data_IF_373453503447
#
_entry.id   IF_373453503447
#
_cell.length_a   1.000
_cell.length_b   1.000
_cell.length_c   1.000
_cell.angle_alpha   90.00
_cell.angle_beta   90.00
_cell.angle_gamma   90.00
#
_symmetry.space_group_name_H-M   'P 1'
#
loop_
_entity.id
_entity.type
_entity.pdbx_description
1 polymer ?
#
# COMPACT_ATOMS: atom_id res chain seq x y z
N UNK A 1 -34.27 12.34 10.56
CA UNK A 1 -33.06 12.38 10.77
C UNK A 1 -32.34 10.88 10.33
N UNK A 2 -31.92 10.83 9.24
CA UNK A 2 -31.41 9.89 8.19
C UNK A 2 -30.32 9.18 9.22
N UNK A 3 -29.95 8.40 10.10
CA UNK A 3 -28.79 7.77 10.64
C UNK A 3 -27.88 7.76 9.32
N UNK A 4 -26.39 8.16 8.91
CA UNK A 4 -25.92 7.59 7.51
C UNK A 4 -25.25 5.91 8.11
N UNK A 5 -25.74 4.94 7.81
CA UNK A 5 -25.12 3.78 8.07
C UNK A 5 -23.77 4.16 7.71
N UNK A 6 -22.54 3.98 8.60
CA UNK A 6 -21.68 4.50 8.38
C UNK A 6 -20.95 2.68 8.12
N UNK A 7 -21.10 2.70 6.66
CA UNK A 7 -20.56 1.32 6.28
C UNK A 7 -19.22 1.12 6.66
N UNK A 8 -18.88 0.24 7.08
CA UNK A 8 -17.08 0.08 7.94
C UNK A 8 -16.56 0.09 6.77
N UNK A 9 -15.27 0.56 6.46
CA UNK A 9 -14.49 0.65 4.58
C UNK A 9 -13.52 -0.41 5.39
N UNK A 10 -13.06 -0.91 4.07
CA UNK A 10 -12.59 -2.47 4.01
C UNK A 10 -10.87 -1.49 3.26
N UNK A 11 -9.67 -2.25 4.41
CA UNK A 11 -8.63 -1.24 3.85
C UNK A 11 -7.61 -2.57 3.70
N UNK A 12 -6.77 -2.16 2.36
CA UNK A 12 -5.56 -3.12 2.81
C UNK A 12 -4.33 -2.60 2.45
N UNK A 13 -4.00 -2.83 3.73
CA UNK A 13 -2.15 -2.40 3.43
C UNK A 13 -0.94 -3.26 2.60
N UNK A 14 -0.56 -3.26 1.96
CA UNK A 14 0.65 -3.98 1.12
C UNK A 14 1.99 -3.19 1.54
N UNK A 15 2.38 -4.52 2.66
CA UNK A 15 3.68 -3.59 3.31
C UNK A 15 4.68 -4.83 3.01
N UNK A 16 5.83 -4.19 1.85
CA UNK A 16 6.78 -4.36 1.37
C UNK A 16 8.14 -4.75 2.01
N UNK A 17 8.30 -4.11 3.28
CA UNK A 17 9.40 -4.48 3.84
C UNK A 17 9.68 -5.91 4.05
N UNK A 18 11.35 -5.69 3.45
CA UNK A 18 12.13 -8.08 3.17
C UNK A 18 12.35 -8.06 5.15
N UNK A 19 12.34 -7.12 5.92
CA UNK A 19 12.43 -7.09 7.18
C UNK A 19 11.22 -7.15 8.10
N UNK A 20 11.20 -8.46 8.89
CA UNK A 20 10.26 -8.45 10.00
C UNK A 20 10.38 -7.01 11.00
N UNK A 21 9.32 -6.72 11.08
CA UNK A 21 9.42 -5.82 12.39
C UNK A 21 10.21 -4.47 12.02
N UNK A 22 10.71 -4.13 10.77
CA UNK A 22 11.14 -3.01 9.70
C UNK A 22 10.09 -1.62 9.87
N UNK A 23 10.85 -0.74 9.58
CA UNK A 23 9.83 0.76 10.07
C UNK A 23 9.28 1.24 9.35
N UNK A 24 9.03 0.35 8.26
CA UNK A 24 8.02 1.06 7.44
C UNK A 24 7.06 -0.18 7.56
N UNK A 25 7.61 -1.32 8.06
CA UNK A 25 6.12 -2.26 8.50
C UNK A 25 5.44 -1.54 9.97
N UNK A 26 6.30 -0.97 11.18
CA UNK A 26 5.91 -0.55 12.06
C UNK A 26 5.05 0.95 11.78
N UNK A 27 5.62 1.98 10.61
CA UNK A 27 4.49 2.68 10.16
C UNK A 27 3.00 2.08 9.59
N UNK A 28 2.99 1.05 9.04
CA UNK A 28 1.54 0.03 8.37
C UNK A 28 1.04 -0.07 9.77
N UNK A 29 1.76 -0.30 10.48
CA UNK A 29 0.79 -1.31 11.92
C UNK A 29 0.66 0.31 12.92
N UNK A 30 0.65 1.59 12.72
CA UNK A 30 0.47 2.19 13.22
C UNK A 30 -0.47 2.92 12.39
N UNK A 31 -0.50 3.07 11.58
CA UNK A 31 -1.94 3.44 10.40
C UNK A 31 -2.64 2.34 10.72
N UNK A 32 -2.73 0.91 10.13
CA UNK A 32 -3.55 0.32 10.76
C UNK A 32 -4.51 -0.01 11.89
N UNK A 33 -3.82 0.41 13.42
CA UNK A 33 -4.47 0.54 14.41
C UNK A 33 -5.33 2.33 14.65
N UNK A 34 -4.80 3.15 13.93
CA UNK A 34 -5.98 4.26 13.57
C UNK A 34 -7.14 3.59 12.89
N UNK A 35 -6.96 2.77 11.92
CA UNK A 35 -8.31 2.71 11.23
C UNK A 35 -9.32 1.90 11.73
N UNK A 36 -8.63 0.64 12.26
CA UNK A 36 -9.26 -0.40 13.40
C UNK A 36 -10.04 0.34 14.94
N UNK A 37 -9.60 2.02 15.33
CA UNK A 37 -9.93 2.43 16.22
C UNK A 37 -11.23 2.88 15.68
N UNK A 38 -11.61 3.65 14.29
CA UNK A 38 -12.86 4.11 13.99
C UNK A 38 -13.77 3.14 13.67
N UNK A 39 -13.02 1.59 13.56
CA UNK A 39 -14.35 0.48 13.53
C UNK A 39 -14.05 -0.19 12.32
N UNK A 40 -13.21 0.72 11.56
CA UNK A 40 -12.72 -0.06 10.00
C UNK A 40 -11.76 -1.65 9.87
N UNK A 41 -12.11 -2.50 8.92
CA UNK A 41 -11.30 -3.90 8.60
C UNK A 41 -10.83 -2.93 7.92
N UNK A 42 -9.37 -3.20 8.15
CA UNK A 42 -7.86 -3.25 7.66
C UNK A 42 -7.21 -4.67 7.87
N UNK A 43 -6.60 -5.31 6.75
CA UNK A 43 -5.97 -6.26 6.33
C UNK A 43 -4.63 -6.03 5.84
N UNK A 44 -3.17 -6.14 6.48
CA UNK A 44 -1.99 -6.27 6.32
C UNK A 44 -1.43 -7.53 5.70
N UNK A 45 -1.05 -7.28 3.97
CA UNK A 45 -0.31 -8.13 3.56
C UNK A 45 0.82 -7.84 3.55
N UNK A 46 1.96 -9.00 4.21
CA UNK A 46 3.45 -8.68 3.84
C UNK A 46 3.44 -9.47 2.97
N UNK A 47 4.27 -8.53 2.17
CA UNK A 47 4.74 -9.10 0.39
C UNK A 47 5.64 -10.03 0.94
N UNK A 48 6.75 -10.22 1.98
CA UNK A 48 7.95 -10.94 2.30
C UNK A 48 7.32 -12.16 2.52
N UNK A 49 5.97 -12.44 2.88
CA UNK A 49 5.50 -13.79 3.19
C UNK A 49 4.75 -14.60 2.03
N UNK A 50 4.86 -13.96 0.82
CA UNK A 50 4.53 -14.52 -0.02
C UNK A 50 5.01 -14.33 -1.65
N UNK A 51 4.70 -15.78 -2.22
CA UNK A 51 5.34 -15.89 -3.60
C UNK A 51 4.72 -15.57 -4.38
N UNK A 52 5.71 -14.92 -5.59
CA UNK A 52 4.82 -14.32 -6.78
C UNK A 52 5.96 -13.89 -7.73
N UNK A 53 5.89 -14.47 -8.69
CA UNK A 53 6.71 -14.28 -10.29
C UNK A 53 6.13 -12.70 -10.61
N UNK A 54 7.38 -12.44 -11.32
CA UNK A 54 7.35 -11.09 -12.14
C UNK A 54 5.97 -11.19 -12.84
N UNK A 55 5.35 -10.32 -13.88
CA UNK A 55 4.25 -9.78 -15.15
C UNK A 55 4.81 -10.24 -16.28
N UNK A 56 4.94 -11.11 -16.52
CA UNK A 56 4.82 -11.80 -17.94
C UNK A 56 5.04 -10.26 -19.26
N UNK A 57 3.81 -9.20 -19.00
CA UNK A 57 3.23 -8.56 -20.14
C UNK A 57 2.53 -9.31 -21.05
N UNK A 58 2.14 -10.29 -20.90
CA UNK A 58 1.12 -11.04 -21.73
C UNK A 58 -0.13 -10.43 -22.10
N UNK A 59 -0.53 -10.05 -21.13
CA UNK A 59 -2.00 -9.42 -21.68
C UNK A 59 -3.38 -10.24 -21.39
N UNK A 60 -3.02 -11.34 -20.88
CA UNK A 60 -4.16 -12.38 -20.62
C UNK A 60 -5.44 -12.30 -19.68
N UNK A 61 -4.78 -11.27 -18.72
CA UNK A 61 -5.64 -11.05 -17.29
C UNK A 61 -6.71 -9.44 -18.08
N UNK A 62 -6.34 -9.31 -19.23
CA UNK A 62 -7.48 -7.97 -19.66
C UNK A 62 -8.59 -9.04 -20.30
N UNK A 63 -8.66 -9.97 -20.79
CA UNK A 63 -9.51 -11.04 -21.73
C UNK A 63 -10.23 -11.89 -20.22
N UNK A 64 -9.41 -12.34 -19.05
CA UNK A 64 -9.75 -13.14 -18.07
C UNK A 64 -10.49 -12.89 -16.74
N UNK A 65 -10.09 -11.49 -16.73
CA UNK A 65 -10.03 -10.86 -15.36
C UNK A 65 -9.60 -11.39 -14.33
N UNK A 66 -8.61 -12.22 -14.65
CA UNK A 66 -7.70 -12.66 -13.33
C UNK A 66 -5.71 -13.34 -14.33
N UNK A 67 -4.88 -12.98 -13.40
CA UNK A 67 -3.57 -13.13 -14.02
C UNK A 67 -3.30 -14.53 -13.79
N UNK A 68 -3.15 -15.33 -15.23
CA UNK A 68 -2.73 -16.79 -15.96
C UNK A 68 -1.33 -17.08 -14.77
N UNK A 69 -0.42 -16.63 -14.03
CA UNK A 69 0.01 -17.06 -13.17
C UNK A 69 -0.03 -17.62 -11.78
N UNK A 70 -0.32 -18.74 -11.68
CA UNK A 70 -0.93 -19.49 -10.38
C UNK A 70 -0.24 -19.13 -8.81
N UNK A 71 -0.28 -18.09 -8.23
CA UNK A 71 0.86 -17.75 -7.39
C UNK A 71 0.08 -16.68 -6.33
N UNK A 72 0.73 -16.22 -5.27
CA UNK A 72 -0.39 -15.42 -4.14
C UNK A 72 -0.68 -13.71 -4.49
N UNK A 73 0.26 -13.60 -5.92
CA UNK A 73 -0.24 -12.42 -6.57
C UNK A 73 -2.00 -12.44 -7.10
N UNK A 74 -2.94 -13.23 -7.12
CA UNK A 74 -3.55 -13.23 -8.24
C UNK A 74 -4.76 -12.89 -6.68
N UNK A 75 -4.62 -14.01 -5.74
CA UNK A 75 -5.75 -13.58 -4.17
C UNK A 75 -4.90 -11.81 -3.79
N UNK A 76 -3.97 -11.28 -3.66
CA UNK A 76 -3.88 -9.93 -3.03
C UNK A 76 -4.38 -9.11 -4.25
N UNK A 77 -4.68 -9.30 -5.20
CA UNK A 77 -5.00 -8.41 -6.77
C UNK A 77 -6.65 -9.02 -6.46
N UNK A 78 -6.99 -9.95 -6.05
CA UNK A 78 -8.44 -9.81 -5.64
C UNK A 78 -9.27 -8.91 -4.53
N UNK A 79 -8.03 -8.84 -3.01
CA UNK A 79 -7.86 -7.99 -2.00
C UNK A 79 -7.65 -6.74 -2.43
N UNK A 80 -7.19 -6.73 -2.86
CA UNK A 80 -6.56 -5.02 -4.00
C UNK A 80 -8.15 -4.63 -4.56
N UNK A 81 -8.47 -5.04 -5.00
CA UNK A 81 -10.25 -5.09 -5.94
C UNK A 81 -11.46 -4.46 -5.02
N UNK A 82 -11.64 -5.66 -3.68
CA UNK A 82 -12.37 -5.04 -3.16
C UNK A 82 -12.49 -4.61 -1.63
N UNK A 83 -11.32 -3.77 -1.92
CA UNK A 83 -9.98 -2.69 -0.69
C UNK A 83 -11.52 -1.22 -1.33
N UNK A 84 -11.76 -0.31 -0.14
CA UNK A 84 -12.32 0.70 -0.42
C UNK A 84 -10.58 1.70 -0.01
N UNK A 85 -10.08 0.85 -0.06
CA UNK A 85 -8.60 1.96 0.43
C UNK A 85 -7.54 1.57 0.62
N UNK A 86 -6.55 1.61 -0.69
CA UNK A 86 -5.40 1.23 -0.36
C UNK A 86 -4.09 1.78 0.03
N UNK A 87 -3.27 1.31 0.63
CA UNK A 87 -2.24 1.89 1.27
C UNK A 87 -0.94 0.65 0.70
N UNK A 88 0.11 1.58 0.62
CA UNK A 88 1.69 1.03 -0.30
C UNK A 88 2.91 1.42 1.10
N UNK A 89 2.84 0.77 2.30
CA UNK A 89 3.79 0.66 2.91
C UNK A 89 5.39 -0.27 2.53
N UNK A 90 6.57 0.73 2.16
CA UNK A 90 7.71 0.51 1.56
C UNK A 90 8.73 1.06 2.15
N UNK A 91 10.04 0.10 1.97
CA UNK A 91 11.00 1.32 2.33
C UNK A 91 11.34 1.67 1.11
N UNK A 92 12.16 2.90 0.88
CA UNK A 92 12.64 3.52 -0.05
C UNK A 92 14.05 2.57 -0.52
N UNK A 93 14.19 2.29 -1.68
CA UNK A 93 15.46 1.60 -1.99
C UNK A 93 15.96 2.31 -3.24
N UNK A 94 17.03 3.06 -3.92
CA UNK A 94 17.52 3.79 -4.66
C UNK A 94 16.89 4.87 -5.32
N UNK A 95 16.00 5.16 -3.82
CA UNK A 95 15.23 6.41 -4.43
C UNK A 95 13.90 6.35 -4.58
N UNK A 96 13.49 4.68 -4.78
CA UNK A 96 11.89 4.19 -5.40
C UNK A 96 11.05 3.36 -4.88
N UNK A 97 10.78 2.59 -4.66
CA UNK A 97 9.48 1.58 -4.20
C UNK A 97 10.58 0.03 -4.09
N UNK A 98 10.58 -0.51 -3.05
CA UNK A 98 10.95 -1.90 -2.93
C UNK A 98 10.52 -2.28 -4.29
N UNK A 99 11.34 -3.63 -4.33
CA UNK A 99 11.45 -4.76 -6.30
C UNK A 99 9.88 -5.43 -5.25
N UNK A 100 9.52 -5.74 -4.50
CA UNK A 100 8.52 -6.33 -4.11
C UNK A 100 7.65 -5.61 -4.35
N UNK A 101 6.94 -4.19 -3.63
CA UNK A 101 6.06 -4.05 -4.12
C UNK A 101 5.73 -3.69 -5.60
N UNK A 102 7.22 -3.29 -6.46
CA UNK A 102 6.77 -2.79 -7.93
C UNK A 102 6.11 -4.25 -8.12
N UNK A 103 6.84 -5.36 -8.03
CA UNK A 103 6.08 -6.35 -8.62
C UNK A 103 5.08 -6.70 -8.72
N UNK A 104 4.45 -6.42 -7.08
CA UNK A 104 3.08 -6.45 -6.83
C UNK A 104 2.20 -5.67 -7.51
N UNK A 105 2.48 -4.07 -8.52
CA UNK A 105 1.73 -3.57 -8.47
C UNK A 105 1.82 -3.67 -9.61
N UNK A 106 2.75 -4.05 -10.66
CA UNK A 106 3.05 -5.03 -11.87
C UNK A 106 1.65 -6.13 -12.21
N UNK A 107 1.66 -6.71 -11.17
CA UNK A 107 0.68 -7.84 -11.17
C UNK A 107 -0.77 -7.95 -11.11
N UNK A 108 -0.69 -6.49 -10.28
CA UNK A 108 -1.76 -6.02 -9.76
C UNK A 108 -2.72 -5.55 -11.21
N UNK A 109 -2.32 -5.80 -12.48
CA UNK A 109 -3.08 -5.35 -13.88
C UNK A 109 -4.19 -5.87 -14.15
N UNK A 110 -4.44 -7.10 -13.71
CA UNK A 110 -6.07 -7.73 -13.93
C UNK A 110 -7.12 -6.45 -13.49
N UNK A 111 -6.46 -5.44 -12.48
CA UNK A 111 -7.40 -4.66 -11.86
C UNK A 111 -7.89 -3.35 -13.09
N UNK A 112 -6.92 -3.24 -13.88
CA UNK A 112 -7.07 -1.99 -15.04
C UNK A 112 -8.65 -2.60 -16.01
N UNK A 113 -9.47 -1.39 -15.53
CA UNK A 113 -10.72 -1.39 -16.57
C UNK A 113 -11.52 -2.00 -16.02
N UNK A 114 -11.44 -2.30 -14.28
CA UNK A 114 -12.52 -3.03 -13.48
C UNK A 114 -13.24 -2.15 -12.85
N UNK A 115 -14.42 -2.48 -12.10
CA UNK A 115 -15.06 -2.45 -11.31
C UNK A 115 -14.53 -2.20 -9.76
N UNK A 116 -13.00 -2.36 -9.58
CA UNK A 116 -12.46 -2.16 -8.54
C UNK A 116 -13.31 -1.16 -7.63
N UNK A 117 -13.27 -1.64 -6.16
CA UNK A 117 -13.83 -0.59 -5.42
C UNK A 117 -13.05 0.39 -4.60
N UNK A 118 -11.77 0.51 -4.41
CA UNK A 118 -10.88 1.78 -4.07
C UNK A 118 -10.70 2.74 -4.89
N UNK A 119 -11.15 3.85 -3.62
CA UNK A 119 -10.80 5.33 -4.30
C UNK A 119 -9.82 6.39 -4.07
N UNK A 120 -9.43 5.96 -2.76
CA UNK A 120 -8.62 6.26 -1.92
C UNK A 120 -6.80 5.33 -1.93
N UNK A 121 -5.83 6.18 -2.43
CA UNK A 121 -4.47 5.27 -1.70
C UNK A 121 -3.86 6.22 -0.50
N UNK A 122 -2.93 5.59 -0.06
CA UNK A 122 -1.84 6.00 0.46
C UNK A 122 -0.38 5.44 0.60
N UNK A 123 0.66 6.62 0.48
CA UNK A 123 2.04 6.05 0.41
C UNK A 123 2.53 5.81 2.27
N UNK A 124 3.15 5.28 2.83
CA UNK A 124 3.92 4.83 3.94
C UNK A 124 5.43 4.67 3.83
N UNK A 125 6.29 5.90 4.01
CA UNK A 125 7.42 5.20 3.67
C UNK A 125 8.56 5.13 4.11
N UNK A 126 9.48 4.69 4.38
CA UNK A 126 10.33 4.87 5.42
C UNK A 126 12.01 5.29 4.21
N UNK A 127 13.06 5.60 4.84
CA UNK A 127 14.27 5.83 4.04
C UNK A 127 15.39 6.38 5.32
N UNK A 128 16.53 5.93 4.89
CA UNK A 128 17.88 6.54 5.43
C UNK A 128 18.28 8.00 5.67
N UNK A 129 17.51 8.79 4.26
CA UNK A 129 18.21 9.84 4.24
C UNK A 129 16.70 10.92 5.14
N UNK A 130 17.14 11.94 5.66
CA UNK A 130 15.95 13.14 5.95
C UNK A 130 15.46 13.51 5.54
N UNK A 131 16.11 13.90 3.84
CA UNK A 131 15.12 14.78 3.11
C UNK A 131 13.96 14.21 2.33
N UNK A 132 13.08 15.14 1.96
CA UNK A 132 11.99 14.96 1.18
C UNK A 132 12.31 14.01 -0.17
N UNK A 133 13.29 14.80 -0.73
CA UNK A 133 13.94 14.31 -2.43
C UNK A 133 13.87 12.78 -2.19
N UNK A 134 14.13 11.83 -1.37
CA UNK A 134 14.23 10.66 -1.19
C UNK A 134 13.18 9.86 -1.57
N UNK A 135 12.13 10.70 -1.25
CA UNK A 135 10.45 9.56 -1.35
C UNK A 135 9.93 10.19 -2.48
N UNK A 136 10.70 11.54 -3.25
CA UNK A 136 9.65 11.32 -4.80
C UNK A 136 9.68 10.56 -5.68
N UNK A 137 10.59 10.19 -5.94
CA UNK A 137 10.41 8.51 -6.98
C UNK A 137 9.75 8.01 -6.08
N UNK A 138 9.72 7.65 -5.36
CA UNK A 138 8.42 6.50 -4.42
C UNK A 138 6.95 6.91 -4.74
N UNK A 139 6.75 8.52 -4.61
CA UNK A 139 5.65 8.65 -4.91
C UNK A 139 5.30 8.92 -6.08
N UNK A 140 6.37 9.30 -6.78
CA UNK A 140 6.26 9.17 -8.50
C UNK A 140 5.62 7.91 -9.12
N UNK A 141 6.11 7.07 -8.06
CA UNK A 141 6.17 6.11 -9.25
C UNK A 141 4.94 4.80 -8.85
N UNK A 142 4.15 5.20 -7.74
CA UNK A 142 3.24 4.64 -7.06
C UNK A 142 1.71 5.87 -7.72
N UNK A 143 2.14 6.97 -7.54
CA UNK A 143 1.22 8.01 -8.19
C UNK A 143 0.84 7.89 -9.84
N UNK A 144 1.92 7.33 -10.59
CA UNK A 144 1.81 6.69 -12.05
C UNK A 144 0.77 5.23 -12.19
N UNK A 145 1.14 4.93 -11.04
CA UNK A 145 0.05 2.98 -10.89
C UNK A 145 -1.18 3.93 -10.97
N UNK A 146 -1.74 5.00 -9.76
CA UNK A 146 -3.13 5.54 -9.22
C UNK A 146 -3.36 5.96 -10.49
N UNK A 147 -2.97 6.76 -11.03
CA UNK A 147 -3.46 7.44 -12.33
C UNK A 147 -4.01 6.50 -13.21
N UNK A 148 -3.58 5.68 -13.29
CA UNK A 148 -4.28 4.22 -14.03
C UNK A 148 -5.68 3.96 -13.58
N UNK A 149 -6.26 4.33 -12.38
CA UNK A 149 -7.59 4.52 -11.94
C UNK A 149 -8.44 5.58 -11.79
N UNK A 150 -9.12 5.55 -12.64
CA UNK A 150 -10.41 6.89 -13.20
C UNK A 150 -10.45 7.40 -11.84
N UNK A 151 -10.95 6.38 -10.85
CA UNK A 151 -11.40 6.37 -9.71
C UNK A 151 -11.34 6.52 -8.45
N UNK A 152 -9.84 6.74 -8.13
CA UNK A 152 -8.62 6.69 -7.03
C UNK A 152 -8.04 7.98 -7.47
N UNK A 153 -8.39 8.39 -5.86
CA UNK A 153 -7.02 9.72 -5.83
C UNK A 153 -5.92 8.93 -4.38
N UNK A 154 -4.68 9.74 -4.83
CA UNK A 154 -3.72 9.66 -3.65
C UNK A 154 -4.39 10.66 -2.39
N UNK A 155 -4.33 10.00 -1.49
CA UNK A 155 -5.12 10.83 -0.39
C UNK A 155 -3.95 11.36 1.03
N UNK A 156 -2.79 10.88 0.87
CA UNK A 156 -1.75 11.60 1.90
C UNK A 156 -0.57 10.30 1.17
N UNK A 157 0.72 10.39 1.66
CA UNK A 157 1.64 10.55 2.07
C UNK A 157 2.58 10.55 3.13
N UNK A 158 2.30 9.58 4.07
CA UNK A 158 3.51 9.86 5.45
C UNK A 158 4.92 9.11 5.35
N UNK A 159 6.37 10.01 5.09
CA UNK A 159 7.19 9.82 5.15
C UNK A 159 8.68 9.76 6.61
N UNK A 160 8.98 8.74 6.85
CA UNK A 160 9.87 8.76 7.98
C UNK A 160 11.31 8.92 7.21
N UNK A 161 11.53 10.19 7.13
CA UNK A 161 13.34 9.57 6.70
C UNK A 161 13.91 9.39 8.18
N UNK A 162 15.58 9.13 7.92
CA UNK A 162 16.50 9.00 8.79
C UNK A 162 16.51 7.46 9.91
N UNK A 163 15.78 6.77 9.19
CA UNK A 163 15.66 5.56 9.78
C UNK A 163 16.11 4.18 9.14
N UNK A 164 17.22 3.53 9.39
CA UNK A 164 17.65 2.75 8.58
C UNK A 164 17.99 1.36 9.34
N UNK A 165 18.06 1.38 10.43
CA UNK A 165 18.33 0.01 11.30
C UNK A 165 16.77 -0.10 11.85
N UNK A 166 16.56 -1.66 11.73
CA UNK A 166 15.47 -1.89 12.62
C UNK A 166 15.16 -1.43 14.18
N UNK A 167 13.91 -0.58 13.72
CA UNK A 167 13.55 0.36 15.51
C UNK A 167 14.02 1.69 15.75
N UNK A 168 14.93 2.36 14.63
CA UNK A 168 14.90 4.05 14.60
C UNK A 168 13.69 4.50 14.72
N UNK A 169 12.73 4.05 13.71
CA UNK A 169 11.75 4.64 13.87
C UNK A 169 10.44 5.00 14.77
N UNK A 170 11.19 3.54 16.15
CA UNK A 170 10.15 3.97 17.43
C UNK A 170 10.49 5.54 17.98
N UNK A 171 9.48 6.03 18.29
CA UNK A 171 9.26 7.37 18.76
C UNK A 171 9.52 8.36 17.65
N UNK A 172 9.53 8.34 16.25
CA UNK A 172 9.43 9.06 15.50
C UNK A 172 8.23 9.76 15.22
N UNK A 173 8.25 11.28 14.58
CA UNK A 173 6.81 11.59 14.54
C UNK A 173 5.74 10.90 13.49
N UNK A 174 6.36 10.23 12.50
CA UNK A 174 6.03 9.64 11.08
C UNK A 174 4.71 8.59 11.64
N UNK A 175 5.12 7.87 13.06
CA UNK A 175 4.15 7.00 13.40
C UNK A 175 3.03 7.49 14.08
N UNK A 176 3.11 8.32 14.22
CA UNK A 176 1.28 9.67 15.54
C UNK A 176 0.85 10.07 14.12
N UNK A 177 1.70 10.82 12.85
CA UNK A 177 1.22 10.58 11.71
C UNK A 177 0.03 9.89 10.78
N UNK A 178 1.46 8.47 10.60
CA UNK A 178 0.30 7.35 10.34
C UNK A 178 -1.02 6.87 10.79
N UNK A 179 -1.16 7.11 12.49
CA UNK A 179 -1.88 6.72 13.24
C UNK A 179 -3.29 7.83 12.98
N UNK A 180 -2.68 8.99 12.83
CA UNK A 180 -4.30 9.80 12.52
C UNK A 180 -4.70 9.84 11.38
N UNK A 181 -3.83 10.01 10.21
CA UNK A 181 -4.54 9.52 9.09
C UNK A 181 -5.18 8.31 8.85
N UNK A 182 -4.56 7.62 9.65
CA UNK A 182 -5.39 6.01 9.83
C UNK A 182 -6.79 6.50 10.43
N UNK A 183 -7.11 7.17 11.48
CA UNK A 183 -8.12 7.56 11.72
C UNK A 183 -9.29 8.93 10.66
N UNK A 184 -8.94 8.60 10.26
CA UNK A 184 -9.53 9.69 8.86
C UNK A 184 -9.79 9.22 8.03
N UNK A 185 -10.28 7.45 7.70
CA UNK A 185 -10.33 6.60 7.34
C UNK A 185 -11.92 6.35 7.31
#
# INVERSE_FOLDING_TARGET
MQGDDIMNKNVVILSSSPRKGGNSEKLAAAFAKGVEEMGNHVEIVYLREKQYSFCKGCFACQKLGHCVIKDDAVEIAAKMHDADVLVFATPVYYYSVSGQLKTMMDRANPLYDTDYAFTKAYILATAAEENWEAVEGTIKAIQGWIDCFDRCELAGTIFAGGVTDVGDIDGHPALEKGYLSGKEI
#
